data_IF_767737932023
#
_entry.id   IF_767737932023
#
_cell.length_a   1.000
_cell.length_b   1.000
_cell.length_c   1.000
_cell.angle_alpha   90.00
_cell.angle_beta   90.00
_cell.angle_gamma   90.00
#
_symmetry.space_group_name_H-M   'P 1'
#
loop_
_entity.id
_entity.type
_entity.pdbx_description
1 polymer ?
#
# COMPACT_ATOMS: atom_id res chain seq x y z
N UNK A 1 -0.92 21.06 -0.57
CA UNK A 1 -2.36 22.39 -1.07
C UNK A 1 -2.60 21.55 -1.93
N UNK A 2 -4.08 21.20 -1.98
CA UNK A 2 -4.68 20.73 -3.08
C UNK A 2 -5.33 21.97 -4.42
N UNK A 3 -4.89 22.15 -5.29
CA UNK A 3 -4.90 23.41 -6.41
C UNK A 3 -6.53 22.59 -6.90
N UNK A 4 -7.02 23.61 -7.37
CA UNK A 4 -8.26 23.02 -8.00
C UNK A 4 -8.23 22.58 -8.94
N UNK A 5 -9.49 21.74 -9.99
CA UNK A 5 -9.28 21.25 -10.94
C UNK A 5 -9.03 21.64 -12.26
N UNK A 6 -9.70 23.99 -12.05
CA UNK A 6 -9.58 24.84 -13.45
C UNK A 6 -8.04 25.07 -13.32
N UNK A 7 -7.42 24.90 -12.29
CA UNK A 7 -6.45 25.68 -12.22
C UNK A 7 -4.98 24.02 -12.85
N UNK A 8 -4.87 23.17 -12.59
CA UNK A 8 -4.65 21.95 -12.84
C UNK A 8 -4.81 22.04 -14.72
N UNK A 9 -6.56 22.29 -14.82
CA UNK A 9 -6.49 22.17 -16.36
C UNK A 9 -5.73 22.88 -16.72
N UNK A 10 -5.80 24.52 -16.89
CA UNK A 10 -5.01 25.80 -17.57
C UNK A 10 -3.32 24.74 -17.54
N UNK A 11 -2.97 24.61 -16.47
CA UNK A 11 -1.24 24.04 -16.44
C UNK A 11 -1.74 22.70 -17.67
N UNK A 12 -2.37 21.81 -17.83
CA UNK A 12 -1.97 20.72 -18.73
C UNK A 12 -2.20 20.93 -19.50
N UNK A 13 -3.13 21.87 -20.19
CA UNK A 13 -3.42 22.83 -21.22
C UNK A 13 -2.14 23.30 -21.80
N UNK A 14 -1.50 24.34 -21.41
CA UNK A 14 -0.59 25.33 -21.23
C UNK A 14 0.95 24.86 -21.73
N UNK A 15 0.92 23.66 -20.61
CA UNK A 15 2.69 22.72 -21.08
C UNK A 15 1.83 21.84 -22.08
N UNK A 16 1.00 21.36 -22.94
CA UNK A 16 0.56 20.73 -24.02
C UNK A 16 0.71 21.55 -25.41
N UNK A 17 0.58 22.91 -24.87
CA UNK A 17 0.83 23.55 -26.02
C UNK A 17 2.01 24.39 -26.16
N UNK A 18 2.92 23.65 -25.10
CA UNK A 18 4.70 24.09 -25.04
C UNK A 18 4.41 25.41 -24.67
N UNK A 19 3.82 25.73 -23.45
CA UNK A 19 4.50 27.37 -22.55
C UNK A 19 5.17 26.86 -21.73
N UNK A 20 6.20 27.34 -21.29
CA UNK A 20 7.13 27.40 -20.73
C UNK A 20 6.90 27.40 -19.13
N UNK A 21 6.98 26.46 -18.06
CA UNK A 21 6.87 26.27 -16.45
C UNK A 21 7.21 27.79 -15.84
N UNK A 22 7.81 28.21 -16.32
CA UNK A 22 8.09 29.77 -15.65
C UNK A 22 6.57 30.71 -16.42
N UNK A 23 6.38 30.22 -17.43
CA UNK A 23 5.04 31.74 -17.60
C UNK A 23 4.04 31.04 -17.26
N UNK A 24 3.42 29.72 -16.91
CA UNK A 24 2.36 29.29 -16.32
C UNK A 24 2.67 29.33 -14.68
N UNK A 25 3.91 29.27 -14.11
CA UNK A 25 4.12 29.49 -12.84
C UNK A 25 3.40 30.99 -12.27
N UNK A 26 3.99 31.94 -13.22
CA UNK A 26 3.73 33.51 -12.98
C UNK A 26 2.02 33.78 -13.11
N UNK A 27 1.52 33.09 -14.26
CA UNK A 27 -0.06 33.71 -14.41
C UNK A 27 -1.01 32.78 -13.88
N UNK A 28 -0.31 31.37 -13.46
CA UNK A 28 -1.62 30.71 -12.44
C UNK A 28 -1.30 30.95 -10.88
N UNK A 29 0.19 31.68 -10.54
CA UNK A 29 0.19 31.75 -9.42
C UNK A 29 1.11 30.48 -8.38
N UNK A 30 1.39 29.64 -9.13
CA UNK A 30 2.00 28.28 -8.60
C UNK A 30 3.67 28.54 -8.91
N UNK A 31 4.22 27.73 -7.90
CA UNK A 31 5.76 27.64 -8.41
C UNK A 31 5.62 26.50 -9.06
N UNK A 32 7.16 26.56 -10.43
CA UNK A 32 7.64 25.69 -11.29
C UNK A 32 7.52 24.19 -10.99
N UNK A 33 7.74 23.84 -9.60
CA UNK A 33 7.43 22.75 -8.96
C UNK A 33 6.42 22.21 -9.04
N UNK A 34 5.51 22.86 -8.83
CA UNK A 34 3.91 22.15 -8.73
C UNK A 34 3.49 22.32 -9.97
N UNK A 35 3.69 22.88 -11.08
CA UNK A 35 3.32 23.14 -12.57
C UNK A 35 3.89 21.68 -12.83
N UNK A 36 5.04 21.50 -12.55
CA UNK A 36 5.99 20.47 -13.30
C UNK A 36 5.26 18.78 -12.77
N UNK A 37 5.12 18.94 -11.58
CA UNK A 37 4.31 18.30 -10.58
C UNK A 37 2.59 17.70 -11.11
N UNK A 38 2.28 18.48 -11.78
CA UNK A 38 0.76 18.75 -11.93
C UNK A 38 0.61 17.73 -13.39
N UNK A 39 1.56 18.29 -14.04
CA UNK A 39 1.77 17.61 -15.56
C UNK A 39 2.17 16.36 -15.89
N UNK A 40 3.16 16.18 -14.96
CA UNK A 40 3.64 14.70 -14.60
C UNK A 40 2.53 13.08 -14.22
N UNK A 41 1.71 14.23 -13.22
CA UNK A 41 0.52 13.48 -12.88
C UNK A 41 -0.54 13.20 -13.57
N UNK A 42 -0.69 14.17 -14.67
CA UNK A 42 -1.71 13.97 -15.50
C UNK A 42 -0.83 12.57 -16.91
N UNK A 43 0.35 12.77 -17.45
CA UNK A 43 0.56 11.97 -17.72
C UNK A 43 0.81 10.51 -17.53
N UNK A 44 0.91 10.13 -16.06
CA UNK A 44 0.65 9.09 -15.74
C UNK A 44 -0.42 8.82 -15.53
N UNK A 45 -1.51 9.67 -15.46
CA UNK A 45 -3.14 9.04 -15.23
C UNK A 45 -3.55 9.24 -16.57
N UNK A 46 -3.07 9.27 -17.96
CA UNK A 46 -3.22 8.80 -18.97
C UNK A 46 -3.92 9.95 -20.20
N UNK A 47 -3.05 10.64 -19.45
CA UNK A 47 -3.38 12.65 -20.41
C UNK A 47 -2.30 12.40 -21.86
N UNK A 48 -2.91 11.98 -23.08
CA UNK A 48 -1.86 11.74 -23.72
C UNK A 48 -1.57 13.40 -25.01
N UNK A 49 -0.83 13.88 -24.95
CA UNK A 49 -0.19 15.56 -25.23
C UNK A 49 -0.01 15.37 -26.89
N UNK A 50 0.15 14.37 -27.59
CA UNK A 50 0.29 13.72 -28.82
C UNK A 50 -0.97 13.91 -29.35
N UNK A 51 -1.95 13.30 -28.97
CA UNK A 51 -3.78 13.20 -29.50
C UNK A 51 -4.54 14.75 -29.38
N UNK A 52 -4.52 15.09 -30.85
CA UNK A 52 -5.67 16.43 -31.12
C UNK A 52 -7.10 15.93 -31.21
N UNK A 53 -8.19 16.04 -31.02
CA UNK A 53 -8.20 16.79 -29.67
C UNK A 53 -7.58 16.11 -28.57
N UNK A 54 -7.35 17.22 -27.48
CA UNK A 54 -6.81 16.72 -26.06
C UNK A 54 -8.21 16.37 -25.19
N UNK A 55 -7.93 15.20 -24.94
CA UNK A 55 -9.11 14.49 -24.06
C UNK A 55 -8.68 15.02 -23.06
N UNK A 56 -8.69 15.88 -22.21
CA UNK A 56 -9.14 16.34 -20.87
C UNK A 56 -9.85 15.72 -19.74
N UNK A 57 -10.15 14.84 -18.76
CA UNK A 57 -11.22 14.46 -17.67
C UNK A 57 -10.74 15.13 -16.23
N UNK A 58 -11.93 15.82 -15.32
CA UNK A 58 -11.49 15.77 -13.81
C UNK A 58 -11.18 14.54 -13.42
N UNK A 59 -11.35 13.86 -13.70
CA UNK A 59 -10.61 12.58 -13.29
C UNK A 59 -9.21 12.30 -13.24
N UNK A 60 -8.77 12.67 -14.21
CA UNK A 60 -7.63 12.62 -14.39
C UNK A 60 -6.29 14.16 -13.60
N UNK A 61 -6.96 14.89 -13.38
CA UNK A 61 -6.79 16.04 -12.94
C UNK A 61 -6.74 15.92 -11.51
N UNK A 62 -8.00 15.12 -10.48
CA UNK A 62 -7.64 14.69 -9.13
C UNK A 62 -6.77 14.94 -8.67
N UNK A 63 -6.58 14.98 -7.37
CA UNK A 63 -5.94 14.52 -6.18
C UNK A 63 -6.01 12.51 -6.26
N UNK A 64 -5.24 12.18 -6.20
CA UNK A 64 -5.33 10.80 -5.06
C UNK A 64 -5.73 10.40 -4.46
N UNK A 65 -6.28 9.61 -4.05
CA UNK A 65 -7.13 9.51 -2.40
C UNK A 65 -6.50 9.34 -1.33
N UNK A 66 -5.97 9.97 -0.30
CA UNK A 66 -5.42 10.56 0.69
C UNK A 66 -4.88 8.89 1.05
N UNK A 67 -3.40 8.20 1.26
CA UNK A 67 -2.99 7.10 1.56
C UNK A 67 -3.21 7.61 3.59
N UNK A 68 -3.93 6.42 3.88
CA UNK A 68 -3.63 6.98 5.10
C UNK A 68 -2.73 6.64 5.76
N UNK A 69 -2.88 5.70 7.28
CA UNK A 69 -1.81 5.39 8.05
C UNK A 69 -2.16 3.67 7.08
N UNK A 70 -1.02 2.76 7.38
CA UNK A 70 -0.96 1.50 6.27
C UNK A 70 -1.84 0.75 7.20
N UNK A 71 -2.91 0.09 6.88
CA UNK A 71 -3.61 -0.70 8.34
C UNK A 71 -2.70 -1.59 8.67
N UNK A 72 -2.60 -2.42 10.06
CA UNK A 72 -1.98 -3.35 10.55
C UNK A 72 -2.31 -4.74 10.23
N UNK A 73 -4.26 -4.84 9.58
CA UNK A 73 -4.59 -5.83 8.94
C UNK A 73 -4.46 -6.41 7.55
N UNK A 74 -3.50 -7.19 7.33
CA UNK A 74 -3.37 -7.29 6.06
C UNK A 74 -4.51 -8.64 5.45
N UNK A 75 -4.66 -8.78 4.23
CA UNK A 75 -6.11 -9.94 3.95
C UNK A 75 -5.61 -11.32 4.50
N UNK A 76 -4.00 -11.75 4.40
CA UNK A 76 -3.40 -12.86 5.19
C UNK A 76 -3.91 -12.79 6.56
N UNK A 77 -3.84 -11.72 7.32
CA UNK A 77 -3.77 -11.56 8.58
C UNK A 77 -5.29 -11.59 9.01
N UNK A 78 -6.21 -11.29 8.50
CA UNK A 78 -7.66 -11.33 8.23
C UNK A 78 -8.52 -12.54 8.03
N UNK A 79 -7.50 -12.94 7.22
CA UNK A 79 -7.96 -15.16 7.29
C UNK A 79 -7.65 -15.72 8.27
N UNK A 80 -6.13 -15.91 8.48
CA UNK A 80 -5.76 -16.22 10.13
C UNK A 80 -6.36 -16.49 11.15
N UNK A 81 -7.03 -14.65 11.44
CA UNK A 81 -7.82 -14.70 12.21
C UNK A 81 -9.15 -15.43 12.49
N UNK A 82 -9.46 -15.38 10.91
CA UNK A 82 -11.27 -15.73 10.83
C UNK A 82 -10.85 -17.55 10.93
N UNK A 83 -9.72 -17.98 10.26
CA UNK A 83 -9.90 -19.66 10.60
C UNK A 83 -10.02 -19.94 11.67
N UNK A 84 -8.77 -19.43 12.51
CA UNK A 84 -9.16 -19.12 13.68
C UNK A 84 -10.34 -19.60 14.69
N UNK A 85 -11.14 -17.88 14.37
CA UNK A 85 -12.76 -18.51 15.28
C UNK A 85 -13.42 -19.63 14.59
N UNK A 86 -13.30 -19.79 13.47
CA UNK A 86 -14.20 -20.76 12.61
C UNK A 86 -13.74 -22.35 12.80
N UNK A 87 -12.42 -22.50 13.05
CA UNK A 87 -11.90 -23.85 13.51
C UNK A 87 -12.68 -24.18 14.65
N UNK A 88 -12.70 -23.51 15.83
CA UNK A 88 -13.21 -23.64 17.17
C UNK A 88 -14.62 -24.58 17.10
N UNK A 89 -14.49 -25.33 16.97
CA UNK A 89 -15.63 -26.60 17.02
C UNK A 89 -16.55 -26.55 18.24
N UNK A 90 -15.58 -26.14 19.57
CA UNK A 90 -16.06 -26.41 21.18
C UNK A 90 -16.19 -25.02 21.83
N UNK A 91 -17.72 -24.28 21.23
CA UNK A 91 -17.91 -23.02 22.09
C UNK A 91 -17.59 -22.27 23.13
N UNK A 92 -15.92 -22.35 23.43
CA UNK A 92 -15.45 -21.63 24.21
C UNK A 92 -15.19 -20.01 23.51
N UNK A 93 -15.72 -19.16 23.78
CA UNK A 93 -15.14 -18.20 23.27
C UNK A 93 -13.56 -17.10 23.32
N UNK A 94 -13.20 -17.61 22.66
CA UNK A 94 -11.83 -17.67 22.53
C UNK A 94 -11.39 -15.95 22.47
N UNK A 95 -11.12 -15.43 23.71
CA UNK A 95 -10.91 -14.00 23.17
C UNK A 95 -9.89 -13.63 22.63
N UNK A 96 -10.28 -12.54 21.95
CA UNK A 96 -9.21 -11.61 21.40
C UNK A 96 -7.70 -11.91 21.80
N UNK A 97 -7.19 -12.19 23.30
CA UNK A 97 -6.03 -12.13 23.99
C UNK A 97 -5.83 -13.81 23.44
N UNK A 98 -6.72 -14.14 23.72
CA UNK A 98 -6.23 -15.83 22.85
C UNK A 98 -5.92 -15.76 21.53
N UNK A 99 -6.67 -15.44 21.04
CA UNK A 99 -6.62 -15.60 19.51
C UNK A 99 -4.97 -15.04 18.92
N UNK A 100 -4.83 -13.37 19.78
CA UNK A 100 -3.59 -12.91 19.08
C UNK A 100 -2.41 -13.69 20.00
N UNK A 101 -2.45 -13.99 20.87
CA UNK A 101 -1.29 -15.38 21.66
C UNK A 101 -1.06 -16.22 20.88
N UNK A 102 -2.27 -16.67 20.52
CA UNK A 102 -1.95 -18.24 19.41
C UNK A 102 -1.06 -17.95 17.94
N UNK A 103 -1.87 -16.33 17.21
CA UNK A 103 -1.26 -15.89 16.18
C UNK A 103 0.27 -15.75 16.53
N UNK A 104 0.68 -15.11 17.68
CA UNK A 104 1.91 -14.69 18.12
C UNK A 104 3.00 -15.59 17.87
N UNK A 105 2.31 -16.49 18.79
CA UNK A 105 3.25 -17.81 19.02
C UNK A 105 3.90 -18.62 17.78
N UNK A 106 2.73 -18.33 16.82
CA UNK A 106 2.64 -19.17 15.40
C UNK A 106 3.62 -18.40 14.57
N UNK A 107 3.18 -17.05 14.90
CA UNK A 107 4.75 -16.13 14.09
C UNK A 107 6.12 -16.55 14.68
N UNK A 108 6.32 -16.70 15.84
CA UNK A 108 7.87 -16.59 16.54
C UNK A 108 7.85 -18.21 16.23
N UNK A 109 7.59 -19.38 16.40
CA UNK A 109 7.52 -20.27 16.20
C UNK A 109 8.18 -20.05 14.60
N UNK A 110 7.30 -19.95 13.77
CA UNK A 110 7.53 -19.66 12.11
C UNK A 110 9.13 -18.95 11.91
N UNK A 111 9.30 -17.62 12.59
CA UNK A 111 10.06 -17.15 12.25
C UNK A 111 11.76 -17.71 12.98
N UNK A 112 11.45 -18.30 13.76
CA UNK A 112 12.59 -19.35 14.97
C UNK A 112 13.31 -20.60 13.81
N UNK A 113 12.11 -21.64 13.62
CA UNK A 113 12.33 -22.63 12.84
C UNK A 113 13.03 -22.33 11.52
N UNK A 114 12.60 -21.04 10.43
CA UNK A 114 12.90 -20.68 9.50
C UNK A 114 14.39 -19.65 9.38
N UNK A 115 14.81 -19.27 10.63
CA UNK A 115 15.76 -18.28 11.28
C UNK A 115 17.43 -18.62 10.12
N UNK A 116 17.76 -20.00 10.33
CA UNK A 116 19.10 -20.57 9.02
C UNK A 116 18.58 -21.06 7.90
N UNK A 117 17.23 -20.52 7.42
CA UNK A 117 16.92 -21.00 6.44
C UNK A 117 15.88 -21.85 6.06
N UNK A 118 15.20 -22.30 5.45
CA UNK A 118 14.27 -23.53 4.86
C UNK A 118 14.99 -25.01 5.34
N UNK A 119 14.63 -25.63 6.35
CA UNK A 119 15.00 -26.95 6.64
C UNK A 119 14.91 -27.80 4.97
N UNK A 120 16.52 -28.23 5.08
CA UNK A 120 16.31 -28.92 4.03
C UNK A 120 15.79 -30.26 3.39
N UNK A 121 16.12 -31.15 5.17
CA UNK A 121 14.61 -32.52 5.09
C UNK A 121 13.80 -32.23 6.06
N UNK A 122 12.88 -33.64 6.06
CA UNK A 122 11.53 -33.48 7.12
C UNK A 122 12.47 -33.76 8.61
N UNK A 123 13.18 -34.44 8.78
CA UNK A 123 14.01 -35.02 9.86
C UNK A 123 14.51 -33.34 10.86
N UNK A 124 14.94 -32.65 9.52
CA UNK A 124 15.93 -31.21 10.02
C UNK A 124 14.67 -30.66 10.47
N UNK A 125 13.35 -30.51 9.32
CA UNK A 125 12.26 -29.80 10.39
C UNK A 125 11.64 -29.76 11.87
N UNK A 126 12.18 -31.39 11.92
CA UNK A 126 11.19 -32.00 13.34
C UNK A 126 11.78 -31.69 14.35
N UNK A 127 13.58 -31.43 14.00
CA UNK A 127 13.91 -30.78 15.12
C UNK A 127 14.18 -29.71 15.70
N UNK A 128 14.60 -28.90 14.50
CA UNK A 128 14.13 -27.66 14.45
C UNK A 128 13.06 -27.18 15.37
N UNK A 129 11.74 -27.79 14.83
CA UNK A 129 10.41 -27.14 15.13
C UNK A 129 10.32 -27.33 17.20
N UNK A 130 11.02 -29.16 17.16
CA UNK A 130 10.95 -29.05 18.42
C UNK A 130 11.61 -28.30 19.78
N UNK A 131 13.05 -27.62 18.83
CA UNK A 131 14.02 -26.74 19.80
C UNK A 131 13.27 -25.68 19.18
N UNK A 132 12.40 -25.08 18.69
CA UNK A 132 11.42 -24.18 18.92
C UNK A 132 10.63 -23.94 19.60
N UNK A 133 9.41 -25.51 19.95
CA UNK A 133 9.04 -25.30 21.00
C UNK A 133 9.53 -25.31 22.44
N UNK A 134 10.50 -25.70 22.71
CA UNK A 134 11.33 -25.62 23.98
C UNK A 134 11.98 -24.42 24.49
N UNK A 135 12.16 -23.29 23.34
CA UNK A 135 12.44 -22.17 23.39
C UNK A 135 11.28 -21.35 23.64
N UNK A 136 9.92 -21.15 23.38
CA UNK A 136 8.96 -20.74 23.23
C UNK A 136 8.85 -20.12 24.26
N UNK A 137 8.21 -18.42 24.19
CA UNK A 137 8.01 -17.78 25.27
C UNK A 137 7.41 -17.91 25.95
N UNK A 138 6.80 -18.24 27.08
CA UNK A 138 6.07 -18.58 28.21
C UNK A 138 5.04 -17.05 28.54
#
# INVERSE_FOLDING_TARGET
>A
MGHDIAKRSVVVTSKAAGVSSATIAEVVGLSKRTVDRIYERALAKGFDAALRPWNISDAMLADAPRSGRPKKQSLEMQDRVLAKVRLDRYGREKSCADIAGEISREFWLKRYSTKKGAPKSRTEAIKAWEKAWDELPQ
#
